data_IF_203891505861
#
_entry.id   IF_203891505861
#
_cell.length_a   1.000
_cell.length_b   1.000
_cell.length_c   1.000
_cell.angle_alpha   90.00
_cell.angle_beta   90.00
_cell.angle_gamma   90.00
#
_symmetry.space_group_name_H-M   'P 1'
#
loop_
_entity.id
_entity.type
_entity.pdbx_description
1 polymer ?
#
# COMPACT_ATOMS: atom_id res chain seq x y z
N UNK A 1 -13.07 -10.54 -18.39
CA UNK A 1 -13.06 -9.57 -17.37
C UNK A 1 -11.91 -9.19 -17.44
N UNK A 2 -11.47 -7.88 -17.78
CA UNK A 2 -10.22 -7.80 -17.87
C UNK A 2 -9.72 -7.09 -16.28
N UNK A 3 -8.61 -8.37 -15.97
CA UNK A 3 -7.64 -7.95 -14.65
C UNK A 3 -7.57 -6.45 -14.52
N UNK A 4 -8.27 -5.57 -13.93
CA UNK A 4 -8.06 -4.06 -13.99
C UNK A 4 -6.97 -4.27 -12.95
N UNK A 5 -5.36 -4.16 -13.82
CA UNK A 5 -4.03 -4.10 -12.28
C UNK A 5 -4.19 -2.67 -11.94
N UNK A 6 -4.94 -2.31 -10.98
CA UNK A 6 -5.60 -0.71 -10.31
C UNK A 6 -3.80 -1.32 -9.28
N UNK A 7 -3.26 -0.19 -9.26
CA UNK A 7 -2.23 0.28 -7.92
C UNK A 7 -2.81 -0.55 -6.97
N UNK A 8 -2.75 -1.32 -5.96
CA UNK A 8 -3.02 -1.59 -4.70
C UNK A 8 -3.22 -0.20 -3.89
N UNK A 9 -1.88 0.52 -3.59
CA UNK A 9 -2.37 2.07 -3.11
C UNK A 9 -3.52 2.64 -3.86
N UNK A 10 -3.87 2.73 -4.77
CA UNK A 10 -4.78 3.30 -5.04
C UNK A 10 -6.23 2.91 -5.03
N UNK A 11 -6.34 1.43 -5.06
CA UNK A 11 -7.62 0.76 -4.46
C UNK A 11 -7.66 1.04 -3.08
N UNK A 12 -7.22 1.01 -2.41
CA UNK A 12 -6.64 1.26 -1.20
C UNK A 12 -7.82 2.51 -0.79
N UNK A 13 -6.88 3.70 -1.57
CA UNK A 13 -7.24 5.18 -1.25
C UNK A 13 -8.93 5.76 -1.47
N UNK A 14 -8.97 4.64 -2.58
CA UNK A 14 -10.31 5.10 -3.04
C UNK A 14 -11.51 3.90 -1.93
N UNK A 15 -11.20 3.07 -1.43
CA UNK A 15 -11.70 2.53 -0.19
C UNK A 15 -11.91 2.98 0.81
N UNK A 16 -11.10 3.51 1.52
CA UNK A 16 -10.80 4.64 2.55
C UNK A 16 -11.93 5.66 2.53
N UNK A 17 -11.85 6.91 1.33
CA UNK A 17 -12.70 7.70 0.69
C UNK A 17 -14.08 7.68 0.88
N UNK A 18 -14.52 5.96 0.32
CA UNK A 18 -15.80 5.58 0.53
C UNK A 18 -16.20 5.61 1.61
N UNK A 19 -15.23 5.06 2.50
CA UNK A 19 -15.95 5.27 3.76
C UNK A 19 -15.87 5.99 4.94
N UNK A 20 -14.89 7.34 4.49
CA UNK A 20 -15.05 8.65 5.15
C UNK A 20 -16.18 9.23 5.24
N UNK A 21 -16.74 9.33 3.19
CA UNK A 21 -17.80 9.88 2.97
C UNK A 21 -18.91 9.19 3.45
N UNK A 22 -19.09 7.99 4.00
CA UNK A 22 -19.95 7.24 4.30
C UNK A 22 -20.70 7.24 5.36
N UNK A 23 -19.41 7.55 6.45
CA UNK A 23 -19.38 8.28 8.19
C UNK A 23 -19.23 9.56 8.26
N UNK A 24 -19.18 10.19 7.45
CA UNK A 24 -19.59 11.93 7.30
C UNK A 24 -18.43 12.61 8.21
N UNK A 25 -16.97 12.31 8.17
CA UNK A 25 -15.72 12.35 8.66
C UNK A 25 -15.39 13.31 7.58
N UNK A 26 -14.81 14.47 8.68
CA UNK A 26 -13.91 15.47 8.08
C UNK A 26 -12.92 15.05 6.67
N UNK A 27 -12.12 15.80 6.26
CA UNK A 27 -11.59 15.18 4.96
C UNK A 27 -10.18 15.55 6.14
N UNK A 28 -9.69 15.84 6.56
CA UNK A 28 -8.24 16.07 7.35
C UNK A 28 -8.52 14.09 7.95
N UNK A 29 -9.60 13.63 8.01
CA UNK A 29 -9.21 12.26 8.75
C UNK A 29 -8.40 11.34 7.33
N UNK A 30 -9.36 11.70 5.89
CA UNK A 30 -9.03 10.83 5.15
C UNK A 30 -7.29 11.35 4.40
N UNK A 31 -6.95 12.37 4.58
CA UNK A 31 -5.83 13.21 4.51
C UNK A 31 -5.02 11.99 5.24
N UNK A 32 -5.42 12.62 6.47
CA UNK A 32 -4.34 11.17 7.44
C UNK A 32 -4.08 9.91 7.45
N UNK A 33 -5.09 9.10 6.36
CA UNK A 33 -5.78 8.17 6.57
C UNK A 33 -4.79 7.44 5.32
N UNK A 34 -4.82 8.20 3.76
CA UNK A 34 -4.27 7.72 2.71
C UNK A 34 -3.03 7.34 2.48
N UNK A 35 -1.96 7.74 3.32
CA UNK A 35 -0.47 7.33 3.14
C UNK A 35 -0.68 6.37 4.37
N UNK A 36 0.67 5.79 4.43
CA UNK A 36 1.05 4.71 5.13
C UNK A 36 1.88 5.48 6.04
N UNK A 37 2.11 5.38 7.59
CA UNK A 37 2.67 6.55 8.41
C UNK A 37 4.06 6.27 8.19
N UNK A 38 4.57 4.82 7.91
CA UNK A 38 5.80 4.19 7.50
C UNK A 38 6.44 3.49 6.38
N UNK A 39 7.04 3.64 5.83
CA UNK A 39 7.44 2.47 4.50
C UNK A 39 8.92 2.00 5.22
N UNK A 40 9.17 0.79 5.18
CA UNK A 40 10.66 0.31 5.23
C UNK A 40 10.88 -0.12 4.39
N UNK A 41 11.96 -0.02 3.58
CA UNK A 41 12.28 -0.83 2.43
C UNK A 41 13.97 -1.43 2.41
N UNK A 42 14.24 -2.67 2.67
CA UNK A 42 15.39 -3.09 2.97
C UNK A 42 15.32 -4.19 1.76
N UNK A 43 16.69 -4.12 1.45
CA UNK A 43 17.60 -5.44 0.73
C UNK A 43 18.15 -6.45 1.55
N UNK A 44 17.35 -7.66 1.48
CA UNK A 44 17.24 -8.95 2.50
C UNK A 44 18.24 -9.90 1.62
N UNK A 45 19.90 -10.19 1.86
CA UNK A 45 20.82 -10.65 1.38
C UNK A 45 20.33 -12.26 1.09
N UNK A 46 20.10 -13.00 0.33
CA UNK A 46 19.70 -14.60 0.47
C UNK A 46 20.62 -15.09 0.15
N UNK A 47 21.47 -16.40 0.69
CA UNK A 47 22.32 -17.00 0.41
C UNK A 47 21.37 -18.57 -0.62
N UNK A 48 21.76 -18.56 -1.50
CA UNK A 48 21.17 -19.19 -2.31
C UNK A 48 22.12 -20.54 -2.29
N UNK A 49 21.35 -21.75 -2.80
CA UNK A 49 21.83 -23.11 -2.63
C UNK A 49 23.48 -23.25 -2.98
N UNK A 50 23.51 -23.21 -4.85
CA UNK A 50 24.89 -22.88 -5.25
C UNK A 50 26.14 -21.99 -4.20
N UNK A 51 25.52 -21.71 -3.27
CA UNK A 51 26.31 -20.98 -2.35
C UNK A 51 26.62 -19.41 -2.65
N UNK A 52 26.18 -18.35 -3.26
CA UNK A 52 26.16 -17.22 -4.29
C UNK A 52 25.25 -16.55 -2.94
N UNK A 53 25.75 -15.62 -2.93
CA UNK A 53 24.44 -14.29 -2.31
C UNK A 53 23.87 -13.51 -3.32
N UNK A 54 22.53 -13.68 -3.08
CA UNK A 54 21.80 -12.93 -4.08
C UNK A 54 20.87 -11.61 -3.39
N UNK A 55 21.38 -10.06 -3.78
CA UNK A 55 20.52 -9.04 -2.71
C UNK A 55 18.95 -8.69 -3.70
#
# INVERSE_FOLDING_TARGET
MSNVNVNPLESAQLQIKKACDALGLEPAVYELLKDPQRVIEISIPVKMDDGSLKV
#
